data_IF_473723959314
#
_entry.id   IF_473723959314
#
_cell.length_a   1.000
_cell.length_b   1.000
_cell.length_c   1.000
_cell.angle_alpha   90.00
_cell.angle_beta   90.00
_cell.angle_gamma   90.00
#
_symmetry.space_group_name_H-M   'P 1'
#
loop_
_entity.id
_entity.type
_entity.pdbx_description
1 polymer ?
#
# COMPACT_ATOMS: atom_id res chain seq x y z
N UNK A 1 31.19 -43.63 0.41
CA UNK A 1 32.00 -42.75 1.08
C UNK A 1 30.78 -41.61 1.73
N UNK A 2 30.22 -41.39 2.69
CA UNK A 2 30.72 -41.62 4.23
C UNK A 2 32.56 -40.82 4.22
N UNK A 3 32.43 -40.17 4.77
CA UNK A 3 32.31 -39.44 6.57
C UNK A 3 32.51 -38.14 6.76
N UNK A 4 31.26 -37.60 7.71
CA UNK A 4 32.03 -36.86 9.06
C UNK A 4 32.86 -35.64 9.38
N UNK A 5 32.44 -34.45 9.94
CA UNK A 5 32.21 -34.41 11.19
C UNK A 5 33.29 -33.55 11.67
N UNK A 6 33.57 -32.57 12.53
CA UNK A 6 33.54 -32.03 13.55
C UNK A 6 33.19 -31.05 14.34
N UNK A 7 32.23 -31.01 15.30
CA UNK A 7 31.89 -30.54 16.55
C UNK A 7 33.32 -29.20 17.12
N UNK A 8 33.14 -28.21 17.75
CA UNK A 8 32.87 -28.44 19.05
C UNK A 8 31.92 -27.69 19.60
N UNK A 9 30.98 -27.50 20.91
CA UNK A 9 30.60 -27.35 21.88
C UNK A 9 31.27 -26.93 22.94
N UNK A 10 31.03 -25.71 23.43
CA UNK A 10 31.37 -25.55 25.03
C UNK A 10 29.76 -25.22 25.87
N UNK A 11 29.25 -26.25 26.95
CA UNK A 11 28.38 -25.84 27.62
C UNK A 11 28.23 -24.98 28.97
N UNK A 12 26.77 -24.64 29.42
CA UNK A 12 26.81 -24.24 30.24
C UNK A 12 25.42 -24.37 30.85
N UNK A 13 25.06 -25.46 31.64
CA UNK A 13 23.73 -26.22 32.47
C UNK A 13 23.41 -25.12 33.50
N UNK A 14 22.23 -24.24 33.25
CA UNK A 14 21.47 -23.67 34.60
C UNK A 14 20.15 -24.37 34.49
N UNK A 15 19.72 -25.64 35.21
CA UNK A 15 18.28 -25.04 35.36
C UNK A 15 17.94 -24.76 36.42
N UNK A 16 16.88 -23.34 35.26
CA UNK A 16 16.07 -22.93 36.33
C UNK A 16 14.21 -23.46 36.22
N UNK A 17 13.29 -24.06 37.10
CA UNK A 17 12.73 -24.77 37.13
C UNK A 17 11.83 -23.22 37.41
N UNK A 18 11.06 -22.46 36.21
CA UNK A 18 10.35 -21.54 36.11
C UNK A 18 9.09 -22.35 35.72
N UNK A 19 7.98 -22.82 36.66
CA UNK A 19 6.51 -22.97 36.63
C UNK A 19 6.66 -21.56 36.24
N UNK A 20 6.25 -20.87 34.84
CA UNK A 20 5.55 -19.70 34.71
C UNK A 20 4.93 -20.06 33.12
N UNK A 21 3.27 -20.22 33.17
CA UNK A 21 2.92 -20.00 32.10
C UNK A 21 3.05 -20.40 31.15
N UNK A 22 2.20 -21.28 30.20
CA UNK A 22 2.50 -21.16 29.09
C UNK A 22 2.13 -19.77 28.36
N UNK A 23 2.51 -19.36 27.29
CA UNK A 23 2.63 -18.05 26.89
C UNK A 23 1.14 -19.01 25.58
N UNK A 24 -0.01 -18.54 26.22
CA UNK A 24 -0.65 -17.92 25.01
C UNK A 24 -0.19 -18.69 23.86
N UNK A 25 -0.19 -19.79 23.00
CA UNK A 25 0.50 -19.03 21.69
C UNK A 25 -0.88 -18.67 20.99
N UNK A 26 -0.16 -16.98 20.79
CA UNK A 26 -0.96 -16.07 20.20
C UNK A 26 -1.42 -16.29 18.97
N UNK A 27 -3.14 -16.90 18.88
CA UNK A 27 -3.35 -17.07 17.38
C UNK A 27 -3.46 -16.23 16.52
N UNK A 28 -2.65 -16.62 15.47
CA UNK A 28 -2.47 -15.40 14.36
C UNK A 28 -3.04 -16.10 13.20
N UNK A 29 -3.43 -15.39 12.41
CA UNK A 29 -4.63 -16.22 11.42
C UNK A 29 -4.85 -15.16 10.01
N UNK A 30 -5.23 -15.19 9.54
CA UNK A 30 -6.69 -14.55 8.45
C UNK A 30 -7.68 -14.83 8.63
N UNK A 31 -8.67 -13.70 8.50
CA UNK A 31 -10.12 -13.62 8.84
C UNK A 31 -10.34 -13.68 7.16
N UNK A 32 -11.28 -14.85 7.16
CA UNK A 32 -11.64 -14.91 5.54
C UNK A 32 -13.18 -14.54 5.75
N UNK A 33 -13.44 -13.72 4.42
CA UNK A 33 -15.06 -12.77 4.45
C UNK A 33 -16.03 -13.69 4.51
N UNK A 34 -15.68 -15.08 3.93
CA UNK A 34 -16.96 -16.05 4.14
C UNK A 34 -17.03 -16.39 5.57
N UNK A 35 -16.57 -16.07 6.74
CA UNK A 35 -16.94 -16.35 8.07
C UNK A 35 -17.19 -15.48 8.26
N UNK A 36 -17.38 -14.01 7.80
CA UNK A 36 -18.28 -12.50 8.61
C UNK A 36 -19.21 -13.22 7.92
N UNK A 37 -20.20 -12.16 8.61
CA UNK A 37 -21.39 -11.68 8.37
C UNK A 37 -21.35 -10.63 7.22
N UNK A 38 -22.50 -10.63 6.38
CA UNK A 38 -22.49 -10.15 5.28
C UNK A 38 -22.19 -8.57 5.47
N UNK A 39 -20.96 -7.90 4.80
CA UNK A 39 -20.70 -6.59 4.89
C UNK A 39 -22.03 -5.68 4.42
N UNK A 40 -22.45 -4.53 4.85
CA UNK A 40 -23.30 -3.17 4.15
C UNK A 40 -22.55 -3.07 2.99
N UNK A 41 -23.11 -2.36 1.76
CA UNK A 41 -23.01 -2.08 0.68
C UNK A 41 -22.08 -1.65 0.56
N UNK A 42 -21.92 -0.78 0.86
CA UNK A 42 -20.83 0.72 0.74
C UNK A 42 -19.24 -0.03 1.25
N UNK A 43 -19.19 -1.05 2.58
CA UNK A 43 -18.20 -1.23 2.84
C UNK A 43 -18.11 -2.99 1.95
N UNK A 44 -19.15 -3.63 1.28
CA UNK A 44 -18.69 -4.84 0.27
C UNK A 44 -17.64 -4.22 -1.06
N UNK A 45 -18.07 -3.15 -1.57
CA UNK A 45 -18.04 -2.23 -2.69
C UNK A 45 -16.32 -1.52 -2.25
N UNK A 46 -16.40 -1.18 -1.25
CA UNK A 46 -14.83 -0.54 -0.61
C UNK A 46 -13.72 -1.86 -0.36
N UNK A 47 -14.00 -2.74 -0.16
CA UNK A 47 -13.49 -4.62 0.50
C UNK A 47 -13.30 -5.04 -1.39
N UNK A 48 -13.86 -5.05 -1.99
CA UNK A 48 -13.79 -5.32 -3.55
C UNK A 48 -12.69 -4.19 -4.07
N UNK A 49 -12.81 -3.12 -4.07
CA UNK A 49 -12.33 -1.67 -4.74
C UNK A 49 -10.83 -1.68 -4.59
N UNK A 50 -10.54 -2.14 -2.71
CA UNK A 50 -9.16 -1.95 -2.26
C UNK A 50 -8.82 -3.39 -2.63
N UNK A 51 -9.15 -4.05 -2.65
CA UNK A 51 -8.61 -5.67 -2.60
C UNK A 51 -8.40 -5.88 -1.16
N UNK A 52 -8.92 -6.18 -0.21
CA UNK A 52 -9.09 -5.79 1.10
C UNK A 52 -8.76 -7.17 1.77
N UNK A 53 -7.77 -7.96 2.52
CA UNK A 53 -7.73 -9.03 3.43
C UNK A 53 -7.50 -8.83 5.01
N UNK A 54 -8.29 -9.08 5.56
CA UNK A 54 -8.19 -9.07 6.99
C UNK A 54 -7.31 -10.62 7.62
N UNK A 55 -6.11 -9.39 8.48
CA UNK A 55 -5.25 -10.98 9.28
C UNK A 55 -5.36 -10.48 11.12
N UNK A 56 -4.98 -11.06 11.47
CA UNK A 56 -4.51 -11.06 13.03
C UNK A 56 -3.40 -11.61 13.95
N UNK A 57 -3.04 -11.08 14.71
CA UNK A 57 -1.81 -12.04 15.80
C UNK A 57 -0.62 -11.31 15.45
N UNK A 58 0.39 -12.16 15.88
CA UNK A 58 1.69 -11.06 16.08
C UNK A 58 2.74 -11.62 14.86
N UNK A 59 2.44 -12.86 14.24
CA UNK A 59 2.79 -13.36 13.32
C UNK A 59 2.48 -12.97 12.12
N UNK A 60 1.42 -12.20 12.07
CA UNK A 60 1.00 -11.84 10.82
C UNK A 60 1.19 -10.12 10.85
N UNK A 61 2.03 -9.64 11.92
CA UNK A 61 2.23 -8.16 11.72
C UNK A 61 2.88 -7.85 10.61
N UNK A 62 2.55 -6.40 9.84
CA UNK A 62 3.03 -6.75 8.62
C UNK A 62 4.47 -5.83 9.28
N UNK A 63 5.46 -6.21 8.71
CA UNK A 63 6.64 -4.68 8.80
C UNK A 63 6.70 -3.90 8.67
N UNK A 64 5.46 -3.05 8.92
CA UNK A 64 5.46 -1.31 8.39
C UNK A 64 6.46 -0.82 9.01
N UNK A 65 7.44 0.19 8.21
CA UNK A 65 8.35 0.94 8.79
C UNK A 65 7.33 2.24 9.35
N UNK A 66 6.37 1.96 10.49
CA UNK A 66 5.67 3.19 11.21
C UNK A 66 6.66 3.48 11.87
N UNK A 67 6.46 5.07 12.36
CA UNK A 67 7.23 5.47 13.63
C UNK A 67 6.75 4.48 14.91
N UNK A 68 7.47 3.81 15.73
CA UNK A 68 7.16 3.13 16.49
C UNK A 68 7.01 4.46 17.92
N UNK A 69 6.05 5.08 18.15
CA UNK A 69 5.67 6.03 18.94
C UNK A 69 4.95 5.84 20.52
N UNK A 70 5.79 4.93 20.84
CA UNK A 70 5.79 4.41 21.85
C UNK A 70 4.16 3.70 22.69
N UNK A 71 3.39 3.61 21.14
CA UNK A 71 1.69 3.04 21.98
C UNK A 71 1.43 1.82 21.20
N UNK A 72 1.04 0.85 21.93
CA UNK A 72 0.75 -0.48 21.18
C UNK A 72 -0.35 0.18 20.20
N UNK A 73 -0.02 -0.86 19.28
CA UNK A 73 -1.18 -0.56 17.93
C UNK A 73 -1.98 -1.73 18.07
N UNK A 74 -3.23 -1.32 18.12
CA UNK A 74 -4.19 -2.93 18.05
C UNK A 74 -4.85 -3.19 16.68
N UNK A 75 -4.36 -1.34 15.55
CA UNK A 75 -4.39 -2.56 14.28
C UNK A 75 -3.64 -1.35 13.66
N UNK A 76 -3.44 -1.68 12.14
CA UNK A 76 -2.99 -1.36 11.08
C UNK A 76 -3.17 -1.85 9.79
N UNK A 77 -3.18 -0.82 8.67
CA UNK A 77 -3.57 -0.40 7.38
C UNK A 77 -2.55 -0.20 6.62
N UNK A 78 -1.83 -1.50 6.01
CA UNK A 78 -0.99 -1.33 5.25
C UNK A 78 -1.71 -1.41 3.53
N UNK A 79 -1.14 -0.68 2.70
CA UNK A 79 -1.36 -0.39 1.30
C UNK A 79 -0.26 -0.55 0.49
N UNK A 80 -0.52 -1.44 -0.34
CA UNK A 80 0.60 -1.59 -1.43
C UNK A 80 -0.63 -1.43 -2.69
N UNK A 81 0.29 -0.33 -3.87
CA UNK A 81 0.02 0.30 -4.96
C UNK A 81 1.07 -0.22 -5.98
N UNK A 82 0.91 -0.94 -6.89
CA UNK A 82 1.33 -1.71 -7.80
C UNK A 82 0.96 -1.18 -9.49
N UNK A 83 2.46 -0.75 -10.52
CA UNK A 83 2.17 -0.48 -11.34
C UNK A 83 2.92 -1.15 -12.83
N UNK A 84 2.20 -1.29 -14.04
CA UNK A 84 2.99 -1.71 -15.32
C UNK A 84 3.02 -0.75 -16.21
N UNK A 85 4.12 -0.01 -16.88
CA UNK A 85 4.33 0.97 -17.43
C UNK A 85 4.90 0.68 -18.60
N UNK A 86 4.54 1.19 -20.00
CA UNK A 86 5.33 0.93 -21.21
C UNK A 86 5.79 2.55 -21.26
N UNK A 87 6.66 2.59 -22.51
CA UNK A 87 7.48 4.09 -23.47
C UNK A 87 7.72 3.55 -24.34
N UNK A 88 7.45 4.88 -25.19
CA UNK A 88 7.62 5.07 -26.60
C UNK A 88 8.22 5.90 -26.73
N UNK A 89 9.27 6.18 -27.50
CA UNK A 89 10.69 6.76 -27.50
C UNK A 89 10.83 7.04 -28.94
N UNK A 90 10.61 8.58 -29.74
CA UNK A 90 11.51 9.68 -30.77
C UNK A 90 12.42 10.15 -30.38
N UNK A 91 13.36 9.53 -31.91
CA UNK A 91 14.25 10.89 -31.79
C UNK A 91 14.06 11.90 -32.53
N UNK A 92 15.06 13.06 -31.94
CA UNK A 92 14.32 14.41 -32.67
C UNK A 92 15.92 15.16 -32.82
N UNK A 93 16.52 15.16 -33.86
CA UNK A 93 17.86 15.80 -34.32
C UNK A 93 17.64 16.84 -34.62
N UNK A 94 17.56 17.89 -33.78
CA UNK A 94 17.95 19.46 -34.05
C UNK A 94 19.99 19.80 -34.23
N UNK A 95 19.79 20.13 -35.46
CA UNK A 95 21.46 20.45 -35.59
C UNK A 95 22.77 21.04 -35.19
N UNK A 96 22.30 20.71 -33.71
CA UNK A 96 23.54 20.62 -32.21
C UNK A 96 22.92 20.23 -30.67
N UNK A 97 21.56 19.24 -30.60
CA UNK A 97 21.17 19.13 -29.61
C UNK A 97 19.78 18.14 -29.65
N UNK A 98 20.79 16.72 -29.92
CA UNK A 98 20.29 15.38 -30.47
C UNK A 98 19.22 15.04 -29.13
N UNK A 99 17.87 14.49 -29.08
CA UNK A 99 17.19 14.61 -27.80
C UNK A 99 16.20 13.74 -27.86
N UNK A 100 15.80 12.80 -26.84
CA UNK A 100 14.92 11.60 -27.02
C UNK A 100 13.47 12.28 -26.69
N UNK A 101 12.42 12.30 -27.08
CA UNK A 101 10.93 12.32 -26.46
C UNK A 101 10.45 11.19 -26.36
N UNK A 102 9.85 10.80 -24.89
CA UNK A 102 9.93 9.46 -24.75
C UNK A 102 8.47 10.14 -23.71
N UNK A 103 7.33 9.20 -24.33
CA UNK A 103 5.60 9.08 -23.87
C UNK A 103 5.70 7.77 -23.23
N UNK A 104 5.19 8.14 -21.99
CA UNK A 104 4.94 6.86 -20.96
C UNK A 104 3.26 6.61 -21.31
N UNK A 105 3.30 5.49 -21.04
CA UNK A 105 1.66 5.10 -21.07
C UNK A 105 1.74 4.09 -19.93
N UNK A 106 0.72 3.28 -18.72
CA UNK A 106 0.44 2.91 -18.06
C UNK A 106 -0.03 1.50 -19.06
N UNK A 107 0.47 0.28 -18.88
CA UNK A 107 -0.14 -1.16 -19.23
C UNK A 107 -1.38 -1.20 -19.07
N UNK A 108 -1.70 -2.55 -19.65
CA UNK A 108 -3.57 -3.24 -19.72
C UNK A 108 -3.53 -3.48 -18.26
N UNK A 109 -2.49 -3.78 -17.54
CA UNK A 109 -2.56 -4.30 -16.00
C UNK A 109 -2.84 -3.14 -15.30
N UNK A 110 -2.73 -1.53 -15.55
CA UNK A 110 -2.91 -0.60 -15.47
C UNK A 110 -2.35 -0.53 -14.06
N UNK A 111 -2.82 0.80 -12.99
CA UNK A 111 -2.54 0.86 -11.55
C UNK A 111 -3.10 0.15 -10.53
N UNK A 112 -2.84 -0.69 -9.63
CA UNK A 112 -3.56 -1.46 -9.05
C UNK A 112 -2.92 -1.56 -7.54
N UNK A 113 -4.37 -1.24 -6.41
CA UNK A 113 -4.25 -0.95 -5.09
C UNK A 113 -4.70 -2.97 -4.74
N UNK A 114 -3.88 -2.74 -3.22
CA UNK A 114 -4.45 -3.77 -2.22
C UNK A 114 -4.47 -3.51 -0.65
N UNK A 115 -4.70 -4.11 0.10
CA UNK A 115 -4.67 -3.74 1.38
C UNK A 115 -4.72 -5.42 1.95
N UNK A 116 -3.74 -4.63 3.35
CA UNK A 116 -4.17 -5.33 4.21
C UNK A 116 -4.40 -5.35 5.59
N UNK A 117 -5.06 -5.69 5.83
CA UNK A 117 -5.66 -4.92 7.13
C UNK A 117 -5.96 -5.75 8.28
N UNK A 118 -4.67 -5.59 9.39
CA UNK A 118 -3.78 -6.21 10.45
C UNK A 118 -4.46 -5.98 11.82
N UNK A 119 -5.11 -6.78 12.48
CA UNK A 119 -5.35 -6.58 14.30
C UNK A 119 -4.35 -6.93 15.17
N UNK A 120 -4.32 -6.85 16.23
CA UNK A 120 -3.45 -8.01 17.29
C UNK A 120 -3.99 -8.96 17.89
N UNK A 121 -5.53 -8.39 18.11
CA UNK A 121 -6.40 -9.53 17.99
C UNK A 121 -7.50 -9.36 16.70
N UNK A 122 -8.06 -11.26 16.92
CA UNK A 122 -9.67 -11.25 16.22
C UNK A 122 -10.67 -10.21 16.86
N UNK A 123 -11.33 -9.38 15.77
CA UNK A 123 -12.35 -8.83 15.77
C UNK A 123 -13.31 -9.94 16.10
N UNK A 124 -14.67 -9.64 17.08
CA UNK A 124 -15.66 -10.27 17.18
C UNK A 124 -16.78 -10.38 15.71
N UNK A 125 -16.92 -11.88 15.32
CA UNK A 125 -16.86 -12.08 13.88
C UNK A 125 -18.48 -11.51 13.56
N UNK A 126 -19.41 -11.76 15.20
CA UNK A 126 -21.04 -11.10 15.06
C UNK A 126 -20.68 -9.32 14.95
N UNK A 127 -20.05 -8.74 15.50
CA UNK A 127 -20.37 -7.39 15.28
C UNK A 127 -18.64 -6.60 14.39
N UNK A 128 -17.96 -7.72 13.67
CA UNK A 128 -17.22 -7.11 13.05
C UNK A 128 -17.63 -5.89 11.94
N UNK A 129 -18.59 -5.73 11.18
CA UNK A 129 -18.96 -4.15 10.86
C UNK A 129 -19.56 -3.42 11.79
N UNK A 130 -19.53 -3.38 13.08
CA UNK A 130 -19.94 -2.68 13.70
C UNK A 130 -18.44 -1.77 14.78
N UNK A 131 -17.47 -2.89 14.80
CA UNK A 131 -16.64 -2.57 15.41
C UNK A 131 -15.59 -1.08 15.52
N UNK A 132 -15.33 0.10 16.13
CA UNK A 132 -14.81 1.01 15.67
C UNK A 132 -13.25 0.87 15.11
N UNK A 133 -12.78 -0.30 15.17
CA UNK A 133 -11.33 -0.50 15.49
C UNK A 133 -11.73 -0.71 13.82
N UNK A 134 -11.88 -1.68 13.63
CA UNK A 134 -12.18 -2.41 12.16
C UNK A 134 -13.24 -0.76 11.01
N UNK A 135 -13.68 -0.60 11.71
CA UNK A 135 -14.57 0.94 10.84
C UNK A 135 -12.77 1.76 10.55
N UNK A 136 -12.11 2.17 11.72
CA UNK A 136 -11.06 3.28 11.24
C UNK A 136 -9.90 2.47 10.73
N UNK A 137 -9.93 1.27 10.43
CA UNK A 137 -8.97 0.68 9.51
C UNK A 137 -9.75 0.51 7.87
N UNK A 138 -10.76 0.44 7.94
CA UNK A 138 -11.20 0.70 6.72
C UNK A 138 -11.66 2.19 6.21
N UNK A 139 -11.56 3.19 6.72
CA UNK A 139 -11.51 4.36 6.38
C UNK A 139 -10.30 4.91 6.13
N UNK A 140 -8.70 4.40 6.48
CA UNK A 140 -7.73 3.88 6.18
C UNK A 140 -7.38 3.43 4.35
N UNK A 141 -8.32 2.40 4.35
CA UNK A 141 -8.72 1.89 2.86
C UNK A 141 -9.72 2.90 1.79
N UNK A 142 -10.64 3.49 2.88
CA UNK A 142 -11.52 4.11 1.73
C UNK A 142 -10.64 5.57 1.64
N UNK A 143 -9.43 5.94 2.29
CA UNK A 143 -8.14 6.77 1.57
C UNK A 143 -7.91 7.01 0.52
N UNK A 144 -7.00 5.68 0.65
CA UNK A 144 -5.81 4.89 -0.34
C UNK A 144 -6.59 4.14 -1.64
N UNK A 145 -8.04 4.05 -1.54
CA UNK A 145 -8.63 3.48 -2.66
C UNK A 145 -9.77 4.67 -3.53
N UNK A 146 -9.08 6.06 -2.67
CA UNK A 146 -9.68 7.25 -3.34
C UNK A 146 -9.14 7.21 -5.35
N UNK A 147 -10.61 6.47 -6.05
CA UNK A 147 -10.29 6.87 -7.69
C UNK A 147 -9.38 8.42 -7.84
N UNK A 148 -9.66 8.99 -7.18
CA UNK A 148 -9.03 10.40 -7.68
C UNK A 148 -7.29 10.59 -7.82
N UNK A 149 -7.04 9.31 -6.79
CA UNK A 149 -5.54 9.06 -7.07
C UNK A 149 -5.12 8.37 -8.18
N UNK A 150 -5.70 7.32 -8.67
CA UNK A 150 -5.65 6.64 -9.53
C UNK A 150 -5.65 7.58 -11.16
N UNK A 151 -6.53 8.68 -10.92
CA UNK A 151 -6.51 9.62 -11.64
C UNK A 151 -5.24 10.84 -11.46
N UNK A 152 -4.70 11.19 -10.61
CA UNK A 152 -3.75 11.95 -10.31
C UNK A 152 -2.93 11.38 -10.95
N UNK A 153 -2.59 10.14 -10.70
CA UNK A 153 -1.23 9.45 -10.98
C UNK A 153 -0.89 9.01 -12.71
N UNK A 154 -2.12 8.81 -13.37
CA UNK A 154 -2.11 8.95 -14.59
C UNK A 154 -2.42 10.26 -15.81
N UNK A 155 -2.77 11.17 -15.08
CA UNK A 155 -2.56 12.33 -15.67
C UNK A 155 -0.75 13.07 -15.36
N UNK A 156 -0.54 12.85 -14.13
CA UNK A 156 0.98 13.43 -13.65
C UNK A 156 1.80 12.03 -15.20
N UNK A 157 1.85 11.20 -15.37
CA UNK A 157 2.89 9.86 -15.89
C UNK A 157 2.54 10.47 -16.89
N UNK A 158 1.07 10.63 -18.07
CA UNK A 158 0.68 10.65 -19.30
C UNK A 158 0.77 11.94 -19.79
N UNK A 159 0.71 13.09 -19.31
CA UNK A 159 0.42 15.09 -19.67
C UNK A 159 1.37 15.06 -20.33
N UNK A 160 2.93 14.75 -20.01
CA UNK A 160 3.89 15.52 -20.22
C UNK A 160 4.99 14.44 -21.17
N UNK A 161 5.52 14.71 -22.38
CA UNK A 161 6.47 14.02 -22.83
C UNK A 161 8.12 13.93 -22.09
N UNK A 162 8.87 13.07 -21.63
CA UNK A 162 9.79 13.47 -21.24
C UNK A 162 10.99 13.65 -22.44
N UNK A 163 11.61 15.08 -22.08
CA UNK A 163 13.06 15.15 -22.72
C UNK A 163 14.24 14.42 -22.29
N UNK A 164 14.78 13.44 -22.55
CA UNK A 164 16.03 13.27 -22.18
C UNK A 164 17.26 13.64 -23.02
N UNK A 165 18.66 14.95 -23.07
CA UNK A 165 19.27 14.87 -23.88
C UNK A 165 20.30 13.58 -24.37
N UNK A 166 20.44 13.64 -25.02
CA UNK A 166 21.36 12.88 -25.62
C UNK A 166 22.40 12.88 -26.24
N UNK A 167 23.48 12.46 -25.78
CA UNK A 167 24.75 12.77 -26.75
C UNK A 167 25.24 11.67 -27.94
N UNK A 168 24.23 11.17 -28.62
CA UNK A 168 24.29 10.37 -29.55
C UNK A 168 23.49 10.81 -30.45
N UNK A 169 24.38 11.01 -31.93
CA UNK A 169 23.63 11.03 -32.92
C UNK A 169 22.51 10.17 -33.24
N UNK A 170 22.25 8.56 -32.99
CA UNK A 170 21.66 7.51 -33.72
C UNK A 170 20.99 7.24 -31.81
N UNK A 171 20.11 6.64 -31.95
CA UNK A 171 19.40 5.41 -30.71
C UNK A 171 20.26 4.18 -31.00
N UNK A 172 21.26 4.08 -29.57
CA UNK A 172 22.09 2.77 -29.58
C UNK A 172 21.39 2.71 -27.92
N UNK A 173 21.88 1.24 -27.80
CA UNK A 173 21.88 0.45 -26.44
C UNK A 173 22.14 1.26 -25.31
N UNK A 174 23.61 1.81 -25.09
CA UNK A 174 23.39 3.21 -24.59
C UNK A 174 22.66 4.33 -24.42
N UNK A 175 21.84 4.88 -25.28
CA UNK A 175 20.77 5.62 -25.21
C UNK A 175 19.61 5.03 -24.72
N UNK A 176 19.09 3.61 -24.95
CA UNK A 176 17.73 3.32 -24.42
C UNK A 176 18.19 2.89 -22.99
N UNK A 177 19.05 2.71 -22.45
CA UNK A 177 19.78 2.44 -20.96
C UNK A 177 19.56 3.54 -20.24
N UNK A 178 19.85 5.03 -21.13
CA UNK A 178 19.52 5.99 -20.47
C UNK A 178 18.12 6.97 -20.02
N UNK A 179 17.41 6.31 -21.36
CA UNK A 179 15.90 7.24 -21.52
C UNK A 179 14.83 6.03 -20.52
N UNK A 180 15.17 4.59 -20.36
CA UNK A 180 15.00 3.51 -20.15
C UNK A 180 14.83 4.05 -18.09
N UNK A 181 15.94 4.26 -18.01
CA UNK A 181 16.30 4.64 -16.67
C UNK A 181 15.60 6.26 -16.37
N UNK A 182 15.49 7.18 -16.90
CA UNK A 182 14.60 8.25 -17.11
C UNK A 182 13.17 8.06 -16.80
N UNK A 183 12.67 7.66 -17.64
CA UNK A 183 11.51 6.88 -17.22
C UNK A 183 11.36 6.27 -16.02
N UNK A 184 11.74 4.93 -15.73
CA UNK A 184 11.58 4.14 -14.39
C UNK A 184 11.93 5.54 -13.36
N UNK A 185 12.60 6.29 -13.37
CA UNK A 185 12.85 7.68 -11.73
C UNK A 185 11.63 8.73 -11.87
N UNK A 186 11.74 8.87 -13.33
CA UNK A 186 10.35 9.82 -13.83
C UNK A 186 8.82 9.26 -12.82
N UNK A 187 8.49 8.14 -13.31
CA UNK A 187 7.55 7.54 -12.79
C UNK A 187 7.63 7.14 -11.55
N UNK A 188 8.62 6.39 -11.20
CA UNK A 188 8.94 6.28 -9.46
C UNK A 188 8.72 7.59 -8.63
N UNK A 189 8.94 8.45 -9.22
CA UNK A 189 8.53 9.99 -8.18
C UNK A 189 7.56 10.19 -7.69
N UNK A 190 6.76 10.26 -9.23
CA UNK A 190 5.07 10.53 -8.95
C UNK A 190 4.35 9.06 -8.20
N UNK A 191 5.15 8.32 -8.40
CA UNK A 191 4.67 6.81 -7.51
C UNK A 191 4.86 7.58 -6.16
N UNK A 192 5.99 7.60 -5.85
CA UNK A 192 6.12 7.98 -4.31
C UNK A 192 5.45 9.32 -3.81
N UNK A 193 5.35 10.33 -4.41
CA UNK A 193 4.07 11.11 -4.71
C UNK A 193 2.91 11.14 -4.10
N UNK A 194 2.60 10.03 -4.73
CA UNK A 194 1.04 9.91 -4.14
C UNK A 194 0.83 8.87 -3.21
N UNK A 195 2.12 8.09 -2.96
CA UNK A 195 2.15 7.13 -1.52
C UNK A 195 2.04 8.41 -0.41
N UNK A 196 2.87 9.50 -1.03
CA UNK A 196 3.38 10.82 0.52
C UNK A 196 1.89 11.34 0.79
N UNK A 197 1.26 11.60 -0.27
CA UNK A 197 0.14 11.94 -0.10
C UNK A 197 -1.28 10.92 0.89
N UNK A 198 -1.16 10.16 0.67
CA UNK A 198 -1.76 9.11 1.74
C UNK A 198 -1.28 8.68 2.94
N UNK A 199 -0.13 8.76 3.08
CA UNK A 199 0.42 8.73 4.35
C UNK A 199 0.36 10.01 5.60
N UNK A 200 0.52 11.41 4.39
CA UNK A 200 0.13 12.51 5.25
C UNK A 200 -2.05 12.18 5.60
N UNK A 201 -2.94 11.99 4.77
CA UNK A 201 -3.95 11.57 5.34
C UNK A 201 -4.35 10.43 5.87
N UNK A 202 -3.06 9.24 6.34
CA UNK A 202 -3.21 8.40 7.24
C UNK A 202 -2.94 9.22 8.59
N UNK A 203 -2.20 9.49 8.91
CA UNK A 203 -1.57 10.51 9.61
C UNK A 203 -2.66 11.13 10.47
N UNK A 204 -2.98 12.26 9.39
CA UNK A 204 -3.96 13.01 9.88
C UNK A 204 -5.20 12.06 10.21
N UNK A 205 -5.80 11.01 9.73
CA UNK A 205 -7.05 10.41 10.47
C UNK A 205 -6.89 9.97 11.91
N UNK A 206 -5.24 9.11 11.93
CA UNK A 206 -5.11 8.71 13.27
C UNK A 206 -4.79 9.80 14.17
N UNK A 207 -4.44 11.04 14.15
CA UNK A 207 -4.45 11.89 14.68
C UNK A 207 -5.42 12.56 15.37
N UNK A 208 -6.53 12.78 14.43
CA UNK A 208 -8.09 13.43 14.65
C UNK A 208 -9.13 12.05 15.44
N UNK A 209 -8.80 10.92 15.11
CA UNK A 209 -9.51 9.74 16.04
C UNK A 209 -8.73 8.95 16.99
N UNK A 210 -7.85 9.63 17.24
CA UNK A 210 -6.36 8.96 18.68
C UNK A 210 -6.31 7.72 18.00
N UNK A 211 -5.87 7.23 16.82
CA UNK A 211 -5.84 5.46 16.03
C UNK A 211 -7.19 5.36 16.56
N UNK A 212 -8.60 5.84 16.22
CA UNK A 212 -9.46 4.76 16.29
C UNK A 212 -10.18 4.61 17.69
N UNK A 213 -9.74 5.84 18.21
CA UNK A 213 -10.03 6.00 20.00
C UNK A 213 -11.29 6.34 20.29
N UNK A 214 -11.22 7.61 18.97
CA UNK A 214 -12.21 8.72 18.86
C UNK A 214 -12.96 8.78 17.48
N UNK A 215 -14.45 9.16 17.47
CA UNK A 215 -14.92 9.04 16.41
C UNK A 215 -14.63 9.75 15.49
N UNK A 216 -14.55 9.72 14.28
CA UNK A 216 -13.73 10.67 13.07
C UNK A 216 -15.04 11.93 12.81
N UNK A 217 -14.71 12.90 13.08
CA UNK A 217 -15.20 14.30 13.05
C UNK A 217 -16.06 14.48 12.01
N UNK A 218 -17.13 15.16 11.95
CA UNK A 218 -17.81 15.03 11.11
C UNK A 218 -17.60 15.93 9.73
N UNK A 219 -16.76 17.01 9.83
CA UNK A 219 -16.14 17.80 8.58
C UNK A 219 -15.15 16.76 7.67
N UNK A 220 -14.77 15.90 8.67
CA UNK A 220 -13.71 15.04 7.87
C UNK A 220 -14.31 13.88 7.35
N UNK A 221 -15.74 13.45 8.05
CA UNK A 221 -16.64 12.29 7.25
C UNK A 221 -17.05 12.93 6.20
N UNK A 222 -17.71 14.33 5.62
CA UNK A 222 -17.86 14.55 4.66
C UNK A 222 -17.12 14.84 3.85
N UNK A 223 -15.72 15.39 4.33
CA UNK A 223 -14.57 14.97 3.06
C UNK A 223 -14.27 13.81 2.42
N UNK A 224 -14.53 12.72 3.21
CA UNK A 224 -14.54 11.23 2.84
C UNK A 224 -15.78 10.81 2.33
N UNK A 225 -16.73 11.57 2.54
CA UNK A 225 -18.04 10.97 2.21
C UNK A 225 -18.25 11.41 0.43
N UNK A 226 -17.31 12.63 0.25
CA UNK A 226 -17.27 13.23 -1.02
C UNK A 226 -16.19 13.06 -1.75
N UNK A 227 -15.78 11.54 -1.59
CA UNK A 227 -14.66 10.88 -2.69
C UNK A 227 -15.47 9.77 -3.03
N UNK A 228 -16.72 9.52 -3.21
CA UNK A 228 -17.39 8.78 -3.48
C UNK A 228 -17.51 9.25 -5.33
N UNK A 229 -17.69 8.60 -5.92
CA UNK A 229 -17.99 9.18 -7.42
C UNK A 229 -19.95 9.06 -7.39
N UNK A 230 -20.49 10.08 -7.60
CA UNK A 230 -21.89 10.26 -6.87
C UNK A 230 -22.52 9.61 -8.61
N UNK A 231 -22.87 8.31 -9.08
CA UNK A 231 -23.68 7.95 -9.78
C UNK A 231 -24.50 9.31 -10.64
N UNK A 232 -24.39 9.27 -12.09
CA UNK A 232 -25.15 9.96 -13.03
C UNK A 232 -26.16 9.71 -12.69
N UNK A 233 -26.78 10.64 -12.15
CA UNK A 233 -28.28 10.60 -12.10
C UNK A 233 -28.96 10.49 -13.10
N UNK A 234 -29.31 9.61 -14.21
CA UNK A 234 -30.02 9.54 -14.88
C UNK A 234 -30.96 10.51 -15.29
N UNK A 235 -31.27 11.36 -16.29
CA UNK A 235 -32.13 12.11 -17.11
C UNK A 235 -32.09 11.28 -18.36
#
# INVERSE_FOLDING_TARGET
>A
MSHQQHRWICAAFAILVSAAASPAIAQSGTIPLSELPPPPALIADLIDRGNVRFVYGWDTRPDAKLPDVGRPLDGLTVYELSYQFEHHTSMRNRRSNPHAVTRIRLGESGLRCKHTVWFREAPQIETFWSNQLVLHELDHVLISSDPRLASLFLTQVQDQPLITPIEASSYSSAVAAEVNRVAKEHVATIYRSILSLVDIRYRELDRVTNHGARPIPAELQLRLSNSHPTAPQGQ
#
